data_IF_219417625143
#
_entry.id   IF_219417625143
#
_cell.length_a   1.000
_cell.length_b   1.000
_cell.length_c   1.000
_cell.angle_alpha   90.00
_cell.angle_beta   90.00
_cell.angle_gamma   90.00
#
_symmetry.space_group_name_H-M   'P 1'
#
loop_
_entity.id
_entity.type
_entity.pdbx_description
1 polymer ?
#
# COMPACT_ATOMS: atom_id res chain seq x y z
N UNK A 1 -26.57 14.63 23.19
CA UNK A 1 -25.23 15.17 22.74
C UNK A 1 -24.74 14.15 22.18
N UNK A 2 -24.16 13.55 21.39
CA UNK A 2 -23.74 12.30 20.79
C UNK A 2 -21.97 12.94 20.60
N UNK A 3 -21.01 12.64 21.18
CA UNK A 3 -19.90 12.84 21.29
C UNK A 3 -19.08 12.04 19.38
N UNK A 4 -18.99 12.64 18.64
CA UNK A 4 -18.34 12.54 17.58
C UNK A 4 -17.05 11.81 17.72
N UNK A 5 -17.04 10.72 18.05
CA UNK A 5 -15.41 9.85 18.39
C UNK A 5 -14.74 10.16 16.46
N UNK A 6 -13.58 10.61 16.63
CA UNK A 6 -12.67 10.48 15.87
C UNK A 6 -12.11 9.82 15.20
N UNK A 7 -12.98 8.99 14.31
CA UNK A 7 -12.32 8.04 13.57
C UNK A 7 -11.12 8.47 12.60
N UNK A 8 -10.23 8.36 13.14
CA UNK A 8 -8.61 8.59 13.24
C UNK A 8 -8.48 6.90 12.12
N UNK A 9 -8.54 7.09 10.26
CA UNK A 9 -8.26 5.79 9.68
C UNK A 9 -7.21 5.38 9.78
N UNK A 10 -7.19 4.75 9.94
CA UNK A 10 -5.32 4.10 10.16
C UNK A 10 -4.89 4.50 8.17
N UNK A 11 -3.36 4.89 8.69
CA UNK A 11 -3.08 5.32 7.30
C UNK A 11 -2.36 3.85 6.99
N UNK A 12 -1.71 3.28 5.73
CA UNK A 12 -1.45 2.29 5.23
C UNK A 12 -0.18 2.06 5.10
N UNK A 13 0.75 3.18 5.41
CA UNK A 13 1.98 3.59 6.26
C UNK A 13 2.11 3.08 7.47
N UNK A 14 1.35 3.01 8.23
CA UNK A 14 1.46 2.53 9.38
C UNK A 14 1.19 0.40 10.10
N UNK A 15 0.72 0.26 8.38
CA UNK A 15 1.13 -1.28 8.94
C UNK A 15 2.68 -1.55 8.88
N UNK A 16 2.61 -2.99 9.09
CA UNK A 16 3.94 -3.75 9.41
C UNK A 16 4.26 -4.12 7.46
N UNK A 17 5.32 -3.66 7.55
CA UNK A 17 5.97 -3.66 5.95
C UNK A 17 5.78 -4.88 5.23
N UNK A 18 5.92 -6.32 6.09
CA UNK A 18 5.42 -7.57 5.63
C UNK A 18 3.52 -7.25 5.30
N UNK A 19 3.19 -6.97 6.23
CA UNK A 19 1.87 -7.12 5.49
C UNK A 19 1.12 -6.11 4.21
N UNK A 20 2.03 -4.74 4.44
CA UNK A 20 2.41 -4.50 2.96
C UNK A 20 2.53 -5.20 1.91
N UNK A 21 3.68 -5.56 2.31
CA UNK A 21 4.16 -6.31 1.04
C UNK A 21 3.19 -7.35 0.33
N UNK A 22 3.00 -8.34 0.99
CA UNK A 22 1.87 -9.32 0.84
C UNK A 22 0.47 -9.05 0.35
N UNK A 23 0.30 -7.65 0.50
CA UNK A 23 -1.13 -6.94 0.14
C UNK A 23 -0.35 -6.54 -1.58
N UNK A 24 0.70 -5.76 -1.93
CA UNK A 24 1.18 -5.74 -2.69
C UNK A 24 1.78 -6.61 -3.88
N UNK A 25 2.19 -7.44 -3.50
CA UNK A 25 1.92 -8.88 -3.85
C UNK A 25 0.90 -9.31 -4.81
N UNK A 26 -0.33 -8.98 -4.19
CA UNK A 26 -1.42 -10.00 -4.87
C UNK A 26 -1.88 -8.39 -5.49
N UNK A 27 -1.66 -7.46 -5.61
CA UNK A 27 -2.66 -5.94 -6.25
C UNK A 27 -1.40 -5.73 -7.58
N UNK A 28 -0.44 -6.00 -7.48
CA UNK A 28 0.67 -6.12 -8.54
C UNK A 28 0.72 -7.00 -9.37
N UNK A 29 -0.51 -7.39 -10.15
CA UNK A 29 -0.74 -8.87 -11.28
C UNK A 29 -0.64 -7.99 -12.52
N UNK A 30 -0.38 -6.62 -12.74
CA UNK A 30 -0.63 -5.94 -14.02
C UNK A 30 0.42 -5.50 -14.71
N UNK A 31 1.49 -5.97 -14.89
CA UNK A 31 2.81 -5.88 -15.60
C UNK A 31 3.57 -4.24 -14.83
N UNK A 32 2.97 -4.04 -13.31
CA UNK A 32 3.71 -2.77 -12.86
C UNK A 32 2.74 -1.54 -13.19
N UNK A 33 1.51 -1.59 -13.48
CA UNK A 33 0.79 -0.08 -13.16
C UNK A 33 0.32 -0.36 -12.33
N UNK A 34 -0.14 -1.38 -11.64
CA UNK A 34 -0.39 -0.89 -10.18
C UNK A 34 0.78 -0.87 -8.98
N UNK A 35 1.66 -1.36 -9.28
CA UNK A 35 3.11 -0.80 -8.67
C UNK A 35 3.05 0.39 -9.21
N UNK A 36 3.16 1.27 -9.83
CA UNK A 36 3.47 2.51 -10.17
C UNK A 36 2.97 3.43 -10.13
N UNK A 37 1.30 2.88 -9.44
CA UNK A 37 0.18 3.71 -9.31
C UNK A 37 0.47 3.92 -7.69
N UNK A 38 0.98 2.79 -7.14
CA UNK A 38 1.18 2.74 -5.49
C UNK A 38 2.33 3.66 -4.96
N UNK A 39 3.61 3.62 -5.86
CA UNK A 39 5.02 4.20 -5.41
C UNK A 39 4.26 5.71 -5.72
N UNK A 40 3.48 6.44 -6.87
CA UNK A 40 2.76 7.62 -6.13
C UNK A 40 2.27 8.55 -5.00
N UNK A 41 2.16 7.54 -4.38
CA UNK A 41 0.97 7.65 -3.47
C UNK A 41 1.81 8.65 -1.85
N UNK A 42 2.86 7.80 -1.79
CA UNK A 42 3.63 8.23 -0.67
C UNK A 42 5.35 7.34 -0.44
N UNK A 43 6.10 7.86 0.31
CA UNK A 43 7.56 7.78 0.42
C UNK A 43 7.62 6.60 0.60
N UNK A 44 7.03 6.01 1.80
CA UNK A 44 6.50 4.89 2.62
C UNK A 44 6.28 3.95 1.51
N UNK A 45 5.24 4.27 0.70
CA UNK A 45 4.42 2.89 -0.26
C UNK A 45 5.08 2.62 -1.27
N UNK A 46 5.98 3.46 -2.33
CA UNK A 46 6.91 4.18 -3.13
C UNK A 46 8.17 2.77 -2.40
N UNK A 47 8.72 2.84 -1.23
CA UNK A 47 9.88 1.96 -0.35
C UNK A 47 8.91 0.71 -0.74
N UNK A 48 8.00 0.39 0.05
CA UNK A 48 7.31 -0.94 0.39
C UNK A 48 7.01 -1.13 -0.83
N UNK A 49 6.30 -1.18 -1.98
CA UNK A 49 5.86 -0.87 -3.53
C UNK A 49 7.16 -1.42 -4.18
N UNK A 50 7.82 -1.27 -3.93
CA UNK A 50 9.58 -0.91 -4.92
C UNK A 50 9.68 -3.13 -5.36
N UNK A 51 9.48 -3.97 -4.33
CA UNK A 51 9.73 -4.83 -4.85
C UNK A 51 8.86 -6.45 -5.45
N UNK A 52 7.79 -5.73 -5.23
CA UNK A 52 6.52 -6.25 -6.19
C UNK A 52 6.47 -5.49 -7.44
N UNK A 53 6.76 -4.38 -7.85
CA UNK A 53 6.63 -3.77 -9.14
C UNK A 53 6.91 -3.97 -10.20
N UNK A 54 7.27 -5.43 -10.58
CA UNK A 54 7.39 -6.39 -11.61
C UNK A 54 6.67 -7.62 -11.46
N UNK A 55 6.42 -7.72 -10.61
CA UNK A 55 5.22 -9.35 -10.62
C UNK A 55 4.45 -9.36 -11.09
N UNK A 56 4.45 -10.68 -12.00
CA UNK A 56 3.66 -11.19 -13.01
C UNK A 56 3.75 -12.31 -12.76
N UNK A 57 2.47 -12.89 -12.57
CA UNK A 57 2.09 -14.03 -12.62
C UNK A 57 2.18 -14.90 -14.08
#
# INVERSE_FOLDING_TARGET
MYDVVPTGHARMEKLPVETLFQIFQLACTDGGYTGCSLSQTSRAVRAASHPSRFHSV
#
